data_IF_896131646524
#
_entry.id   IF_896131646524
#
_cell.length_a   1.000
_cell.length_b   1.000
_cell.length_c   1.000
_cell.angle_alpha   90.00
_cell.angle_beta   90.00
_cell.angle_gamma   90.00
#
_symmetry.space_group_name_H-M   'P 1'
#
loop_
_entity.id
_entity.type
_entity.pdbx_description
1 polymer ?
#
# COMPACT_ATOMS: atom_id res chain seq x y z
N UNK A 1 0.51 -9.38 -19.86
CA UNK A 1 -0.91 -10.07 -19.72
C UNK A 1 -1.56 -10.63 -18.51
N UNK A 2 -0.13 -10.37 -17.53
CA UNK A 2 -0.42 -11.42 -15.99
C UNK A 2 -0.86 -10.04 -14.73
N UNK A 3 0.27 -8.90 -15.22
CA UNK A 3 0.02 -7.76 -14.05
C UNK A 3 -1.25 -6.66 -14.51
N UNK A 4 -1.37 -6.60 -15.46
CA UNK A 4 -2.92 -6.05 -15.55
C UNK A 4 -4.46 -6.83 -15.26
N UNK A 5 -4.12 -7.76 -14.57
CA UNK A 5 -5.31 -7.91 -13.85
C UNK A 5 -5.13 -8.22 -12.68
N UNK A 6 -3.75 -8.13 -12.07
CA UNK A 6 -3.14 -8.27 -10.61
C UNK A 6 -3.91 -6.80 -10.09
N UNK A 7 -4.02 -5.72 -10.62
CA UNK A 7 -5.08 -4.46 -9.74
C UNK A 7 -5.81 -4.52 -9.72
N UNK A 8 -6.98 -4.82 -10.65
CA UNK A 8 -8.08 -5.60 -10.15
C UNK A 8 -8.39 -6.66 -8.97
N UNK A 9 -7.53 -7.37 -9.02
CA UNK A 9 -7.86 -8.63 -8.10
C UNK A 9 -7.42 -8.20 -6.40
N UNK A 10 -6.19 -7.02 -6.75
CA UNK A 10 -5.81 -6.26 -4.89
C UNK A 10 -7.06 -5.27 -4.95
N UNK A 11 -7.48 -4.59 -5.81
CA UNK A 11 -8.97 -3.84 -5.56
C UNK A 11 -9.49 -4.18 -5.05
N UNK A 12 -10.06 -5.34 -5.67
CA UNK A 12 -11.04 -6.14 -5.03
C UNK A 12 -10.97 -7.01 -4.04
N UNK A 13 -9.79 -7.34 -3.38
CA UNK A 13 -9.56 -7.98 -2.33
C UNK A 13 -9.29 -7.26 -1.10
N UNK A 14 -9.28 -5.73 -1.49
CA UNK A 14 -9.22 -4.75 -0.44
C UNK A 14 -10.24 -3.84 -0.19
N UNK A 15 -11.43 -3.80 -1.00
CA UNK A 15 -12.75 -3.54 -0.94
C UNK A 15 -13.67 -4.17 -0.29
N UNK A 16 -13.08 -6.36 -0.33
CA UNK A 16 -13.73 -6.86 0.61
C UNK A 16 -13.31 -6.86 1.76
N UNK A 17 -12.15 -6.19 2.04
CA UNK A 17 -11.33 -6.57 3.40
C UNK A 17 -11.99 -5.51 4.38
N UNK A 18 -11.89 -4.15 3.22
CA UNK A 18 -12.60 -2.88 4.13
C UNK A 18 -13.81 -3.19 4.62
N UNK A 19 -14.61 -4.31 4.54
CA UNK A 19 -16.52 -4.36 5.22
C UNK A 19 -17.04 -3.68 4.13
N UNK A 20 -16.66 -2.86 3.18
CA UNK A 20 -17.94 -1.92 1.96
C UNK A 20 -17.57 -2.82 0.78
N UNK A 21 -19.05 -2.18 0.35
CA UNK A 21 -19.18 -2.30 -1.27
C UNK A 21 -18.61 -1.64 -2.25
N UNK A 22 -18.38 -1.89 -3.03
CA UNK A 22 -18.21 -1.39 -4.49
C UNK A 22 -18.68 0.46 -4.24
N UNK A 23 -19.78 0.33 -4.81
CA UNK A 23 -20.44 1.43 -4.69
C UNK A 23 -20.68 2.63 -3.47
N UNK A 24 -20.12 1.93 -2.33
CA UNK A 24 -19.87 2.73 -1.29
C UNK A 24 -19.08 3.07 -0.98
N UNK A 25 -17.35 2.24 -1.75
CA UNK A 25 -16.36 3.45 -1.89
C UNK A 25 -15.77 4.27 -3.05
N UNK A 26 -16.90 4.12 -3.94
CA UNK A 26 -17.28 4.96 -5.23
C UNK A 26 -17.77 6.40 -4.88
N UNK A 27 -19.27 6.13 -4.17
CA UNK A 27 -19.42 7.23 -3.04
C UNK A 27 -18.13 8.32 -2.03
N UNK A 28 -17.81 7.37 -1.20
CA UNK A 28 -16.76 8.18 -0.55
C UNK A 28 -15.70 9.04 -1.38
N UNK A 29 -15.32 8.18 -2.63
CA UNK A 29 -14.24 8.61 -3.13
C UNK A 29 -14.80 10.03 -4.60
N UNK A 30 -16.33 10.10 -4.35
CA UNK A 30 -17.11 11.13 -5.43
C UNK A 30 -16.48 10.65 -6.94
N UNK A 31 -16.77 9.35 -7.00
CA UNK A 31 -16.36 8.64 -7.83
C UNK A 31 -17.91 7.96 -8.83
N UNK A 32 -17.91 8.14 -10.14
CA UNK A 32 -19.68 7.89 -10.70
C UNK A 32 -19.95 6.17 -10.22
N UNK A 33 -21.13 5.95 -10.42
CA UNK A 33 -21.17 4.45 -10.23
C UNK A 33 -20.95 3.75 -10.98
N UNK A 34 -20.03 2.16 -10.65
CA UNK A 34 -19.77 1.05 -11.58
C UNK A 34 -18.27 1.92 -12.23
N UNK A 35 -17.66 2.70 -11.68
CA UNK A 35 -16.35 3.11 -11.89
C UNK A 35 -15.42 2.07 -11.87
N UNK A 36 -15.15 1.46 -10.66
CA UNK A 36 -14.41 0.56 -10.15
C UNK A 36 -14.60 -0.56 -10.34
N UNK A 37 -15.53 -1.40 -11.24
CA UNK A 37 -15.81 -2.34 -11.50
C UNK A 37 -15.54 -2.31 -12.74
N UNK A 38 -15.27 -1.01 -13.74
CA UNK A 38 -14.51 -1.23 -14.90
C UNK A 38 -12.96 -1.15 -15.22
N UNK A 39 -12.51 -1.72 -13.82
CA UNK A 39 -11.06 -2.12 -14.14
C UNK A 39 -10.74 -3.51 -14.42
N UNK A 40 -12.12 -4.38 -14.44
CA UNK A 40 -12.15 -5.85 -14.40
C UNK A 40 -11.84 -5.84 -15.59
N UNK A 41 -12.31 -5.27 -16.53
CA UNK A 41 -11.84 -5.78 -17.93
C UNK A 41 -10.46 -4.38 -18.30
N UNK A 42 -9.35 -4.98 -17.82
CA UNK A 42 -8.14 -4.39 -17.99
C UNK A 42 -7.98 -2.98 -18.03
N UNK A 43 -8.82 -1.98 -18.39
CA UNK A 43 -8.57 -0.55 -18.09
C UNK A 43 -7.72 -0.35 -16.83
N UNK A 44 -6.61 0.29 -17.15
CA UNK A 44 -5.70 0.96 -16.18
C UNK A 44 -6.63 2.56 -15.41
N UNK A 45 -5.77 2.66 -14.27
CA UNK A 45 -6.31 3.85 -13.72
C UNK A 45 -5.30 4.86 -14.07
N UNK A 46 -5.66 6.50 -14.19
CA UNK A 46 -4.82 7.48 -14.46
C UNK A 46 -3.91 7.22 -13.15
N UNK A 47 -2.71 7.60 -13.57
CA UNK A 47 -2.17 7.71 -12.09
C UNK A 47 -2.46 8.60 -10.83
N UNK A 48 -2.99 9.58 -11.03
CA UNK A 48 -3.97 10.20 -9.70
C UNK A 48 -4.88 9.28 -9.32
N UNK A 49 -5.64 8.77 -9.88
CA UNK A 49 -6.55 7.46 -9.56
C UNK A 49 -6.00 6.35 -8.53
N UNK A 50 -4.89 5.96 -9.37
CA UNK A 50 -4.01 5.35 -8.42
C UNK A 50 -3.16 5.74 -7.17
N UNK A 51 -3.12 6.53 -6.92
CA UNK A 51 -2.32 7.43 -5.96
C UNK A 51 -3.40 7.58 -5.38
N UNK A 52 -4.83 7.93 -5.69
CA UNK A 52 -5.85 8.33 -4.62
C UNK A 52 -6.54 6.72 -3.79
N UNK A 53 -6.48 6.31 -4.61
CA UNK A 53 -6.97 4.18 -3.82
C UNK A 53 -6.30 4.24 -2.96
N UNK A 54 -4.74 4.49 -3.28
CA UNK A 54 -3.38 3.54 -2.45
C UNK A 54 -3.91 4.42 -0.87
N UNK A 55 -3.97 5.38 -0.89
CA UNK A 55 -4.08 6.46 0.07
C UNK A 55 -5.39 6.15 0.70
N UNK A 56 -6.46 5.67 0.18
CA UNK A 56 -7.52 5.39 0.63
C UNK A 56 -7.28 3.95 1.56
N UNK A 57 -7.10 3.01 0.66
CA UNK A 57 -6.69 1.32 1.26
C UNK A 57 -5.53 1.57 2.38
N UNK A 58 -4.26 2.66 2.44
CA UNK A 58 -3.47 2.76 2.99
C UNK A 58 -2.20 1.71 2.49
N UNK A 59 -2.16 1.73 1.43
CA UNK A 59 -1.42 0.93 0.69
C UNK A 59 -0.48 1.63 -0.64
N UNK A 60 0.87 0.86 -0.65
CA UNK A 60 1.27 1.70 -2.15
C UNK A 60 1.04 1.58 -3.91
N UNK A 61 1.16 2.67 -4.50
CA UNK A 61 0.28 2.43 -5.46
C UNK A 61 1.33 0.99 -5.88
N UNK A 62 2.19 0.93 -6.10
CA UNK A 62 3.65 0.36 -6.70
C UNK A 62 2.20 -1.85 -6.26
N UNK A 63 2.44 -1.46 -4.61
CA UNK A 63 1.27 -2.49 -4.72
C UNK A 63 0.42 -2.94 -5.72
N UNK A 64 -1.04 -1.65 -5.23
CA UNK A 64 -1.80 -2.37 -6.26
C UNK A 64 -1.53 -2.63 -8.05
N UNK A 65 -0.22 -1.64 -9.09
CA UNK A 65 0.16 -2.58 -9.50
C UNK A 65 0.88 -3.57 -10.24
N UNK A 66 1.02 -4.45 -8.57
CA UNK A 66 2.01 -5.27 -8.51
C UNK A 66 3.52 -5.41 -8.63
N UNK A 67 3.83 -4.46 -8.67
CA UNK A 67 5.32 -3.80 -8.49
C UNK A 67 5.96 -4.65 -7.73
N UNK A 68 5.27 -4.73 -6.49
CA UNK A 68 5.74 -5.36 -5.49
C UNK A 68 4.69 -5.81 -4.55
N UNK A 69 4.82 -7.19 -3.56
CA UNK A 69 4.30 -7.87 -2.81
C UNK A 69 3.72 -7.16 -1.58
N UNK A 70 5.00 -5.93 -1.09
CA UNK A 70 4.33 -5.22 0.31
C UNK A 70 3.30 -4.81 0.29
N UNK A 71 2.60 -4.48 1.09
CA UNK A 71 1.00 -4.09 0.58
C UNK A 71 1.72 -1.92 1.02
N UNK A 72 2.20 -1.90 1.99
CA UNK A 72 2.45 -0.72 3.22
C UNK A 72 3.51 0.81 2.06
N UNK A 73 2.66 1.66 1.88
CA UNK A 73 2.99 2.85 2.25
C UNK A 73 3.48 3.50 3.72
N UNK A 74 3.88 2.97 4.73
CA UNK A 74 3.28 3.51 6.07
C UNK A 74 4.85 4.44 6.50
N UNK A 75 4.84 5.47 6.90
CA UNK A 75 6.31 6.28 7.25
C UNK A 75 6.71 5.47 8.42
N UNK A 76 7.85 5.76 8.24
CA UNK A 76 9.01 4.91 9.24
C UNK A 76 8.72 5.56 10.77
N UNK A 77 8.57 6.68 10.86
CA UNK A 77 8.18 7.00 12.15
C UNK A 77 6.36 6.23 12.68
N UNK A 78 5.33 5.81 11.51
CA UNK A 78 4.71 4.74 12.11
C UNK A 78 4.47 3.49 11.91
N UNK A 79 5.61 3.30 11.63
CA UNK A 79 6.47 1.34 11.84
C UNK A 79 6.87 1.53 13.30
N UNK A 80 7.70 2.29 13.39
CA UNK A 80 8.51 2.50 15.01
C UNK A 80 7.51 2.70 16.08
N UNK A 81 6.40 3.61 15.80
CA UNK A 81 5.78 3.99 16.88
C UNK A 81 4.86 2.42 17.26
N UNK A 82 4.22 1.51 15.83
CA UNK A 82 3.91 0.77 16.16
C UNK A 82 4.52 -1.17 16.99
N UNK A 83 5.47 -0.56 16.47
CA UNK A 83 6.55 -1.78 17.77
C UNK A 83 6.55 -1.94 19.17
N UNK A 84 6.18 -2.97 19.53
CA UNK A 84 6.56 -3.16 21.03
C UNK A 84 8.03 -3.18 21.42
N UNK A 85 7.95 -3.36 23.08
CA UNK A 85 9.49 -2.43 23.67
C UNK A 85 10.57 -3.38 23.24
N UNK A 86 10.17 -4.62 22.61
CA UNK A 86 11.36 -5.51 22.50
C UNK A 86 11.88 -5.02 20.91
N UNK A 87 10.84 -4.90 20.02
CA UNK A 87 11.14 -5.15 18.84
C UNK A 87 11.69 -3.33 18.64
N UNK A 88 11.61 -2.29 19.85
CA UNK A 88 12.15 -1.42 19.81
C UNK A 88 13.44 -1.50 20.53
N UNK A 89 14.52 -2.56 21.42
CA UNK A 89 15.44 -2.40 21.35
C UNK A 89 16.27 -3.84 20.78
N UNK A 90 15.40 -4.63 19.76
CA UNK A 90 16.31 -5.05 18.70
C UNK A 90 16.32 -3.93 17.40
N UNK A 91 15.50 -3.03 17.52
CA UNK A 91 15.67 -1.88 16.53
C UNK A 91 17.36 -1.24 16.87
N UNK A 92 16.85 -0.53 17.77
CA UNK A 92 18.07 0.27 18.31
C UNK A 92 19.70 -0.03 18.25
N UNK A 93 19.33 -1.33 18.55
CA UNK A 93 20.91 -2.25 18.66
C UNK A 93 21.14 -2.23 17.38
N UNK A 94 20.47 -2.89 16.15
CA UNK A 94 20.56 -2.76 14.97
C UNK A 94 21.38 -1.40 14.33
N UNK A 95 20.61 -0.12 14.66
CA UNK A 95 21.35 1.12 14.36
C UNK A 95 22.06 1.40 15.21
N UNK A 96 22.71 1.06 16.47
CA UNK A 96 24.10 1.25 16.86
C UNK A 96 25.22 0.21 16.06
N UNK A 97 25.30 -1.00 15.88
CA UNK A 97 25.37 -1.38 14.91
C UNK A 97 25.84 -1.13 13.81
N UNK A 98 25.15 -0.72 12.60
CA UNK A 98 25.27 0.15 11.69
C UNK A 98 26.20 1.29 11.14
N UNK A 99 25.82 1.96 12.71
CA UNK A 99 26.35 3.15 12.67
C UNK A 99 28.11 3.31 13.13
N UNK A 100 28.44 2.26 14.06
CA UNK A 100 29.61 1.87 14.48
C UNK A 100 30.38 1.24 13.25
N UNK A 101 29.88 0.47 12.21
CA UNK A 101 30.31 -0.62 11.29
C UNK A 101 30.83 1.44 10.00
N UNK A 102 29.75 1.58 9.93
CA UNK A 102 30.06 2.82 8.88
C UNK A 102 30.95 3.73 9.58
N UNK A 103 31.73 4.03 10.67
CA UNK A 103 32.47 4.82 10.94
C UNK A 103 34.14 3.90 11.28
N UNK A 104 34.37 2.82 10.76
CA UNK A 104 35.44 1.95 10.83
C UNK A 104 35.78 1.88 8.97
N UNK A 105 35.11 2.47 8.65
CA UNK A 105 35.39 2.02 6.63
C UNK A 105 36.06 3.38 5.97
N UNK A 106 36.33 4.53 6.89
CA UNK A 106 37.33 5.98 6.66
C UNK A 106 38.76 6.02 7.20
#
# INVERSE_FOLDING_TARGET
MENEKLFYIRLSDLIKNSGKSFNQIERELGYSRNSLHNYKYSKRPSGARLVELANYFKVSPEYLIGRTDVPVNTPVELIFQSFDSKEKEEMYSLCQEWLLINHLDV
#
